data_IF_681730026510
#
_entry.id   IF_681730026510
#
_cell.length_a   1.000
_cell.length_b   1.000
_cell.length_c   1.000
_cell.angle_alpha   90.00
_cell.angle_beta   90.00
_cell.angle_gamma   90.00
#
_symmetry.space_group_name_H-M   'P 1'
#
loop_
_entity.id
_entity.type
_entity.pdbx_description
1 polymer ?
#
# COMPACT_ATOMS: atom_id res chain seq x y z
N UNK A 1 23.49 9.21 -1.32
CA UNK A 1 22.13 9.49 -1.89
C UNK A 1 20.96 10.93 -1.15
N UNK A 2 19.65 11.38 -1.74
CA UNK A 2 19.20 12.25 -1.09
C UNK A 2 18.13 11.07 -0.17
N UNK A 3 17.79 11.93 0.77
CA UNK A 3 16.63 10.44 1.75
C UNK A 3 15.48 10.79 0.78
N UNK A 4 14.76 9.70 0.82
CA UNK A 4 13.29 9.34 -0.11
C UNK A 4 11.70 9.83 0.93
N UNK A 5 10.63 10.06 0.56
CA UNK A 5 9.41 9.68 1.38
C UNK A 5 9.86 7.96 2.54
N UNK A 6 9.83 7.09 1.23
CA UNK A 6 10.18 5.64 1.87
C UNK A 6 11.42 5.70 2.89
N UNK A 7 12.18 6.36 2.91
CA UNK A 7 13.26 5.96 3.77
C UNK A 7 13.03 6.97 4.95
N UNK A 8 12.35 7.52 4.86
CA UNK A 8 11.33 8.62 6.47
C UNK A 8 10.39 7.54 7.11
N UNK A 9 9.78 7.11 6.37
CA UNK A 9 8.50 6.02 7.11
C UNK A 9 9.44 4.72 7.37
N UNK A 10 10.51 3.88 6.60
CA UNK A 10 11.28 2.79 7.22
C UNK A 10 12.38 3.17 8.52
N UNK A 11 12.35 4.82 8.67
CA UNK A 11 13.34 5.00 9.86
C UNK A 11 12.47 5.51 10.99
N UNK A 12 11.27 6.00 10.80
CA UNK A 12 10.33 6.18 11.95
C UNK A 12 9.12 5.38 12.08
N UNK A 13 9.62 4.05 11.55
CA UNK A 13 8.54 2.75 11.73
C UNK A 13 7.35 2.64 11.49
N UNK A 14 6.58 4.37 10.21
CA UNK A 14 5.21 4.71 10.24
C UNK A 14 4.69 3.26 9.87
N UNK A 15 3.63 3.11 10.81
CA UNK A 15 2.92 1.66 10.78
C UNK A 15 1.11 1.97 9.91
N UNK A 16 0.45 1.49 8.87
CA UNK A 16 -0.76 1.86 8.51
C UNK A 16 -0.08 3.22 7.73
N UNK A 17 0.73 3.60 6.83
CA UNK A 17 1.34 5.11 6.42
C UNK A 17 0.48 4.58 4.76
N UNK A 18 -1.12 4.59 4.92
CA UNK A 18 -2.25 4.67 4.40
C UNK A 18 -3.32 5.25 3.89
N UNK A 19 -4.13 5.73 3.14
CA UNK A 19 -5.67 6.18 3.91
C UNK A 19 -6.36 5.19 4.40
N UNK A 20 -6.98 5.18 5.72
CA UNK A 20 -8.00 4.92 6.55
C UNK A 20 -7.04 3.94 7.32
N UNK A 21 -5.92 3.80 7.00
CA UNK A 21 -4.95 2.71 8.20
C UNK A 21 -5.60 1.36 8.26
N UNK A 22 -5.42 0.88 8.98
CA UNK A 22 -5.94 -0.95 9.51
C UNK A 22 -7.37 -0.60 9.65
N UNK A 23 -8.22 0.63 9.81
CA UNK A 23 -9.45 -0.08 9.76
C UNK A 23 -9.81 -0.10 8.74
N UNK A 24 -9.34 0.76 7.12
CA UNK A 24 -9.78 0.34 5.89
C UNK A 24 -9.50 -0.85 5.97
N UNK A 25 -8.07 -1.68 5.76
CA UNK A 25 -7.54 -3.02 5.72
C UNK A 25 -8.84 -3.80 6.31
N UNK A 26 -9.60 -3.77 7.43
CA UNK A 26 -10.13 -4.40 8.36
C UNK A 26 -11.73 -4.68 7.74
N UNK A 27 -12.44 -3.45 6.79
CA UNK A 27 -13.20 -3.47 6.22
C UNK A 27 -13.18 -3.77 4.95
N UNK A 28 -12.08 -4.13 3.98
CA UNK A 28 -11.68 -4.71 3.13
C UNK A 28 -11.84 -6.81 3.00
N UNK A 29 -10.89 -7.10 3.68
CA UNK A 29 -10.96 -7.96 4.22
C UNK A 29 -12.43 -8.66 4.83
N UNK A 30 -13.16 -7.92 5.30
CA UNK A 30 -14.14 -9.14 5.73
C UNK A 30 -15.09 -8.75 4.65
N UNK A 31 -15.02 -8.09 3.25
CA UNK A 31 -16.16 -8.49 2.38
C UNK A 31 -15.28 -9.47 1.35
N UNK A 32 -14.51 -10.26 1.43
CA UNK A 32 -13.70 -11.19 1.19
C UNK A 32 -13.48 -12.98 1.60
N UNK A 33 -14.72 -14.10 1.25
CA UNK A 33 -14.14 -14.96 1.52
C UNK A 33 -13.35 -15.63 1.82
N UNK A 34 -12.32 -15.51 3.23
CA UNK A 34 -11.10 -16.07 3.75
C UNK A 34 -11.76 -16.79 4.34
N UNK A 35 -10.67 -18.40 4.02
CA UNK A 35 -11.08 -19.61 4.69
C UNK A 35 -9.05 -20.16 4.83
N UNK A 36 -9.36 -21.63 5.26
CA UNK A 36 -7.91 -22.03 5.98
C UNK A 36 -6.89 -22.39 4.62
N UNK A 37 -7.36 -22.58 3.25
CA UNK A 37 -6.90 -22.76 1.96
C UNK A 37 -6.36 -21.55 1.39
N UNK A 38 -6.86 -20.19 1.79
CA UNK A 38 -6.45 -19.18 1.01
C UNK A 38 -5.39 -19.03 1.59
N UNK A 39 -4.66 -18.20 0.56
CA UNK A 39 -3.53 -17.82 0.21
C UNK A 39 -3.31 -15.93 0.35
N UNK A 40 -2.87 -15.29 1.26
CA UNK A 40 -2.98 -13.75 1.07
C UNK A 40 -1.41 -12.93 1.00
N UNK A 41 -0.96 -12.77 0.07
CA UNK A 41 0.09 -11.73 -0.13
C UNK A 41 -0.15 -10.48 0.05
N UNK A 42 0.65 -10.08 1.36
CA UNK A 42 0.57 -8.82 1.48
C UNK A 42 2.12 -7.99 0.83
N UNK A 43 1.39 -7.20 -0.23
CA UNK A 43 2.34 -6.41 -1.09
C UNK A 43 2.95 -5.17 -0.73
N UNK A 44 3.93 -4.85 -0.35
CA UNK A 44 4.71 -3.43 -0.02
C UNK A 44 4.45 -3.74 1.48
N UNK A 45 4.30 -4.87 2.46
CA UNK A 45 3.76 -4.99 3.65
C UNK A 45 4.77 -3.89 5.03
N UNK A 46 5.57 -3.44 4.46
CA UNK A 46 5.61 -2.10 5.58
C UNK A 46 6.68 -2.84 7.23
N UNK A 47 5.83 -2.67 8.00
CA UNK A 47 6.41 -2.46 9.58
C UNK A 47 5.49 -4.15 9.55
N UNK A 48 4.54 -4.66 8.73
CA UNK A 48 4.02 -6.05 9.07
C UNK A 48 3.07 -5.70 9.40
N UNK A 49 2.54 -4.33 9.88
CA UNK A 49 0.81 -4.30 10.63
C UNK A 49 -0.23 -5.23 10.00
N UNK A 50 -0.66 -5.14 8.94
CA UNK A 50 -1.53 -5.64 8.01
C UNK A 50 -1.54 -7.74 7.87
N UNK A 51 0.02 -7.81 7.81
CA UNK A 51 0.35 -9.34 8.06
C UNK A 51 -0.03 -9.95 9.03
N UNK A 52 0.07 -9.22 10.01
CA UNK A 52 0.24 -9.30 11.05
C UNK A 52 -1.05 -9.59 11.81
N UNK A 53 -1.99 -8.51 11.70
CA UNK A 53 -3.70 -8.47 11.73
C UNK A 53 -4.22 -9.63 10.82
N UNK A 54 -3.43 -9.79 9.54
CA UNK A 54 -4.27 -11.08 9.03
C UNK A 54 -4.32 -11.83 9.50
N UNK A 55 -3.00 -12.51 10.21
CA UNK A 55 -2.23 -13.75 10.46
C UNK A 55 -3.13 -14.21 12.33
N UNK A 56 -3.16 -13.40 12.45
CA UNK A 56 -4.25 -12.84 14.21
C UNK A 56 -5.96 -13.68 14.08
N UNK A 57 -6.40 -12.78 12.74
CA UNK A 57 -8.18 -12.70 12.88
C UNK A 57 -8.54 -14.12 11.78
N UNK A 58 -7.54 -14.38 10.97
CA UNK A 58 -8.15 -15.15 10.14
C UNK A 58 -7.76 -16.33 9.64
N UNK A 59 -7.87 -18.01 9.54
CA UNK A 59 -7.37 -18.63 9.61
C UNK A 59 -6.12 -19.51 8.34
N UNK A 60 -6.00 -18.47 7.20
CA UNK A 60 -5.65 -18.13 5.99
C UNK A 60 -3.91 -18.32 6.39
N UNK A 61 -3.40 -18.26 5.42
CA UNK A 61 -1.48 -18.05 5.03
C UNK A 61 -1.38 -17.10 4.56
N UNK A 62 -0.22 -16.27 5.07
CA UNK A 62 0.01 -15.05 5.20
C UNK A 62 1.14 -14.99 4.62
N UNK A 63 1.78 -14.62 3.47
CA UNK A 63 3.45 -13.62 2.96
C UNK A 63 3.27 -12.15 3.40
N UNK A 64 4.01 -11.89 3.64
CA UNK A 64 4.77 -10.65 3.18
C UNK A 64 6.01 -10.16 2.25
N UNK A 65 5.49 -8.81 1.57
CA UNK A 65 6.84 -8.60 1.10
C UNK A 65 7.22 -7.72 0.92
N UNK A 66 8.31 -7.06 1.01
CA UNK A 66 8.56 -5.61 0.99
C UNK A 66 10.27 -5.30 0.41
N UNK A 67 10.55 -4.56 -0.43
CA UNK A 67 11.77 -3.83 -0.80
C UNK A 67 12.39 -3.05 0.16
N UNK A 68 12.25 -2.58 1.14
CA UNK A 68 13.07 -1.57 1.85
C UNK A 68 13.73 -2.81 3.19
N UNK A 69 14.98 -2.90 3.23
CA UNK A 69 15.47 -3.65 4.20
C UNK A 69 15.18 -3.32 5.51
N UNK A 70 15.03 -2.16 5.89
CA UNK A 70 14.43 -1.38 7.45
C UNK A 70 13.07 -2.05 7.64
N UNK A 71 12.30 -1.87 6.88
CA UNK A 71 10.79 -2.53 6.80
C UNK A 71 10.71 -3.90 7.51
N UNK A 72 11.14 -4.52 6.37
CA UNK A 72 11.85 -6.11 6.71
C UNK A 72 12.12 -6.29 8.09
N UNK A 73 12.71 -5.62 8.28
CA UNK A 73 13.79 -5.70 10.01
C UNK A 73 12.55 -5.52 10.70
N UNK A 74 12.18 -4.39 11.07
CA UNK A 74 10.57 -4.04 11.16
C UNK A 74 9.85 -4.24 11.80
N UNK A 75 9.11 -5.38 10.05
CA UNK A 75 8.19 -6.35 10.42
C UNK A 75 8.39 -7.98 11.03
N UNK A 76 9.93 -8.50 10.51
CA UNK A 76 10.42 -9.19 11.28
C UNK A 76 9.86 -9.23 13.61
N UNK A 77 10.78 -8.04 13.26
CA UNK A 77 10.45 -7.79 14.65
C UNK A 77 9.51 -7.89 15.61
N UNK A 78 8.50 -7.02 14.70
CA UNK A 78 6.89 -7.43 15.39
C UNK A 78 6.62 -8.91 15.00
N UNK A 79 6.47 -9.67 14.22
CA UNK A 79 6.24 -11.19 14.07
C UNK A 79 6.99 -11.92 15.49
N UNK A 80 7.86 -11.79 15.41
CA UNK A 80 8.24 -12.25 16.85
C UNK A 80 8.31 -11.88 18.15
N UNK A 81 7.60 -10.31 18.11
CA UNK A 81 7.12 -9.42 19.84
C UNK A 81 5.79 -10.46 19.95
N UNK A 82 5.00 -10.81 18.96
CA UNK A 82 3.77 -10.86 18.63
C UNK A 82 3.43 -12.24 18.28
N UNK A 83 5.09 -13.20 18.64
CA UNK A 83 4.92 -14.82 18.78
C UNK A 83 3.95 -15.63 17.34
N UNK A 84 4.31 -14.37 16.31
CA UNK A 84 3.68 -15.18 14.62
C UNK A 84 4.24 -15.59 13.86
N UNK A 85 4.27 -16.27 13.42
CA UNK A 85 4.84 -16.93 11.56
C UNK A 85 4.13 -16.88 11.01
N UNK A 86 5.03 -15.51 10.08
CA UNK A 86 4.43 -15.09 8.79
C UNK A 86 5.59 -15.80 7.77
N UNK A 87 5.89 -15.75 6.40
CA UNK A 87 7.13 -15.90 5.28
C UNK A 87 7.07 -14.49 5.37
N UNK A 88 8.21 -13.89 5.21
CA UNK A 88 8.53 -12.53 5.29
C UNK A 88 9.61 -12.36 3.80
N UNK A 89 9.47 -12.03 2.64
CA UNK A 89 10.55 -11.76 1.83
C UNK A 89 10.86 -10.08 1.56
N UNK A 90 12.42 -10.22 1.69
CA UNK A 90 12.78 -8.94 1.24
C UNK A 90 12.92 -8.87 -0.75
N UNK A 91 11.86 -8.26 -1.32
CA UNK A 91 11.95 -8.41 -2.53
C UNK A 91 11.02 -7.16 -3.28
N UNK A 92 11.15 -6.87 -4.65
CA UNK A 92 10.27 -5.79 -5.08
C UNK A 92 8.99 -6.13 -6.21
N UNK A 93 7.77 -5.66 -5.86
CA UNK A 93 6.68 -6.18 -6.09
C UNK A 93 6.82 -6.14 -8.53
N UNK A 94 7.98 -5.28 -8.75
CA UNK A 94 8.13 -5.65 -9.93
C UNK A 94 9.04 -6.75 -10.75
N UNK A 95 9.32 -7.79 -9.63
CA UNK A 95 9.39 -8.83 -10.03
C UNK A 95 10.10 -10.18 -8.69
N UNK A 96 8.72 -10.98 -8.39
CA UNK A 96 8.54 -11.23 -7.37
C UNK A 96 8.84 -12.96 -7.17
N UNK A 97 9.71 -13.45 -5.89
CA UNK A 97 10.30 -14.55 -6.42
C UNK A 97 9.28 -15.83 -5.88
N UNK A 98 7.72 -15.72 -6.43
CA UNK A 98 7.12 -16.34 -6.05
C UNK A 98 6.49 -17.37 -7.53
N UNK A 99 5.93 -18.37 -7.54
CA UNK A 99 5.75 -19.20 -8.29
C UNK A 99 4.39 -18.45 -9.25
N UNK A 100 4.03 -18.71 -10.50
CA UNK A 100 2.32 -18.31 -11.07
C UNK A 100 1.74 -19.04 -10.07
N UNK A 101 0.34 -18.34 -10.53
CA UNK A 101 -0.84 -18.94 -9.52
C UNK A 101 -0.81 -19.50 -8.31
N UNK A 102 0.13 -18.15 -7.15
CA UNK A 102 0.17 -18.93 -5.55
C UNK A 102 -0.73 -17.88 -4.81
N UNK A 103 -0.85 -17.39 -5.23
CA UNK A 103 -2.25 -16.07 -3.93
C UNK A 103 -3.46 -16.38 -4.51
N UNK A 104 -4.27 -16.58 -3.72
CA UNK A 104 -5.68 -15.95 -3.94
C UNK A 104 -6.13 -14.40 -3.61
N UNK A 105 -5.47 -14.16 -2.75
CA UNK A 105 -5.48 -12.34 -2.56
C UNK A 105 -4.06 -11.88 -2.50
N UNK A 106 -4.48 -10.65 -2.92
CA UNK A 106 -2.81 -10.21 -3.28
C UNK A 106 -4.00 -8.47 -2.46
N UNK A 107 -3.01 -7.67 -1.61
CA UNK A 107 -3.49 -6.86 -0.65
C UNK A 107 -2.37 -5.67 -1.22
N UNK A 108 -2.19 -4.63 -1.18
CA UNK A 108 -1.56 -3.59 -2.20
C UNK A 108 -2.09 -2.34 -1.43
N UNK A 109 -1.11 -1.74 -0.49
CA UNK A 109 -2.08 -0.84 0.18
C UNK A 109 -0.77 1.02 -0.14
N UNK A 110 -0.92 1.61 -0.81
CA UNK A 110 0.08 2.58 -0.83
C UNK A 110 1.06 2.57 -1.52
N UNK A 111 1.63 1.39 -2.33
CA UNK A 111 2.99 1.08 -2.80
C UNK A 111 2.77 1.14 -4.29
N UNK A 112 2.08 0.67 -5.33
CA UNK A 112 2.22 0.30 -6.80
C UNK A 112 2.64 2.11 -7.09
N UNK A 113 2.29 2.94 -6.60
CA UNK A 113 2.94 4.57 -7.23
C UNK A 113 3.98 5.05 -7.18
N UNK A 114 4.82 4.05 -6.46
CA UNK A 114 6.28 4.05 -5.75
C UNK A 114 7.30 2.88 -6.83
N UNK A 115 6.26 2.74 -8.07
CA UNK A 115 7.04 1.44 -8.55
C UNK A 115 7.02 1.79 -9.84
N UNK A 116 7.33 0.85 -10.81
CA UNK A 116 6.72 0.81 -12.06
C UNK A 116 5.28 0.26 -12.59
N UNK A 117 4.84 0.59 -12.44
CA UNK A 117 3.13 0.14 -11.76
C UNK A 117 2.75 -1.05 -13.05
N UNK A 118 3.41 -0.43 -14.18
CA UNK A 118 2.78 -1.86 -15.28
C UNK A 118 3.69 -3.03 -15.21
N UNK A 119 4.75 -3.20 -14.55
CA UNK A 119 5.32 -4.12 -13.94
C UNK A 119 4.89 -4.65 -12.97
N UNK A 120 4.40 -4.13 -11.81
CA UNK A 120 4.26 -4.51 -10.92
C UNK A 120 2.75 -5.03 -10.74
N UNK A 121 2.02 -4.54 -11.82
CA UNK A 121 0.60 -5.28 -11.94
C UNK A 121 0.82 -6.42 -13.16
N UNK A 122 2.13 -6.31 -13.62
CA UNK A 122 1.94 -7.55 -14.65
C UNK A 122 2.89 -9.04 -13.41
N UNK A 123 3.74 -9.02 -12.80
CA UNK A 123 3.92 -9.69 -11.25
C UNK A 123 2.75 -9.78 -10.21
N UNK A 124 2.02 -9.00 -10.36
CA UNK A 124 0.88 -9.42 -9.91
C UNK A 124 -0.21 -10.76 -10.18
N UNK A 125 -0.32 -10.08 -11.63
CA UNK A 125 -1.50 -10.58 -12.32
C UNK A 125 -0.62 -12.45 -12.86
N UNK A 126 0.36 -12.17 -12.95
CA UNK A 126 1.48 -13.76 -12.81
C UNK A 126 1.26 -14.45 -11.83
N UNK A 127 1.37 -13.61 -10.62
CA UNK A 127 1.38 -14.74 -9.05
C UNK A 127 -0.12 -14.49 -8.44
N UNK A 128 -1.03 -14.40 -8.77
CA UNK A 128 -2.45 -14.10 -8.78
C UNK A 128 -2.92 -15.84 -9.69
N UNK A 129 -3.79 -16.50 -8.65
CA UNK A 129 -4.58 -17.83 -9.12
C UNK A 129 -5.70 -17.50 -10.11
N UNK A 130 -5.63 -18.43 -10.80
CA UNK A 130 -7.42 -18.08 -11.74
C UNK A 130 -8.71 -17.54 -10.39
N UNK A 131 -9.07 -16.68 -10.62
CA UNK A 131 -10.12 -16.42 -9.72
C UNK A 131 -9.70 -15.96 -8.92
N UNK A 132 -8.54 -15.36 -8.62
CA UNK A 132 -7.98 -14.42 -7.57
C UNK A 132 -8.49 -12.80 -7.19
N UNK A 133 -8.39 -12.19 -6.54
CA UNK A 133 -8.51 -11.01 -6.38
C UNK A 133 -7.42 -10.07 -5.73
N UNK A 134 -7.23 -8.84 -6.42
CA UNK A 134 -6.28 -7.72 -6.31
C UNK A 134 -7.45 -6.65 -5.50
N UNK A 135 -6.61 -7.23 -3.88
CA UNK A 135 -7.08 -5.27 -3.23
C UNK A 135 -6.20 -4.63 -3.21
N UNK A 136 -6.04 -3.31 -3.69
CA UNK A 136 -5.78 -2.17 -4.03
C UNK A 136 -6.16 -0.87 -3.34
N UNK A 137 -5.33 -0.30 -2.94
CA UNK A 137 -5.58 1.04 -2.38
C UNK A 137 -4.49 1.73 -2.83
N UNK A 138 -4.95 2.79 -3.67
CA UNK A 138 -3.71 3.74 -4.16
C UNK A 138 -3.99 5.27 -3.96
N UNK A 139 -2.92 6.38 -4.03
CA UNK A 139 -3.22 7.98 -4.14
C UNK A 139 -4.18 7.51 -5.82
N UNK A 140 -4.97 8.49 -5.44
CA UNK A 140 -5.46 8.84 -6.95
C UNK A 140 -5.85 10.70 -6.86
N UNK A 141 -5.53 11.24 -8.12
CA UNK A 141 -6.42 12.63 -8.37
C UNK A 141 -7.77 12.38 -8.58
N UNK A 142 -8.72 13.61 -8.36
CA UNK A 142 -9.65 13.89 -8.62
C UNK A 142 -10.16 14.27 -9.80
N UNK A 143 -8.81 14.64 -10.38
CA UNK A 143 -9.10 15.36 -11.86
C UNK A 143 -7.43 14.88 -12.44
N UNK A 144 -7.37 15.93 -13.68
CA UNK A 144 -6.07 15.51 -14.38
C UNK A 144 -5.56 16.88 -13.22
N UNK A 145 -3.74 16.80 -13.15
CA UNK A 145 -3.35 17.47 -12.25
C UNK A 145 -2.95 18.82 -13.19
N UNK A 146 -2.87 19.77 -13.33
CA UNK A 146 -1.65 20.70 -13.24
C UNK A 146 -0.40 20.25 -13.47
N UNK A 147 0.63 21.22 -14.85
CA UNK A 147 1.81 20.90 -14.40
C UNK A 147 2.43 21.33 -13.42
N UNK A 148 2.36 21.78 -12.82
CA UNK A 148 2.21 22.64 -11.23
C UNK A 148 2.76 21.49 -10.14
N UNK A 149 1.20 21.38 -10.24
CA UNK A 149 0.25 20.34 -9.15
C UNK A 149 1.43 19.01 -9.36
N UNK A 150 1.31 18.49 -10.80
CA UNK A 150 1.91 17.24 -11.00
C UNK A 150 3.31 17.37 -10.50
N UNK A 151 4.28 18.27 -10.83
CA UNK A 151 5.68 17.91 -10.46
C UNK A 151 6.05 18.22 -9.04
N UNK A 152 5.00 19.28 -8.37
CA UNK A 152 5.16 19.00 -6.62
C UNK A 152 4.97 17.53 -6.04
N UNK A 153 4.39 17.20 -6.46
CA UNK A 153 3.75 15.74 -5.75
C UNK A 153 4.69 14.65 -6.17
N UNK A 154 5.43 14.61 -7.17
CA UNK A 154 6.48 13.61 -7.73
C UNK A 154 7.65 14.26 -7.40
N UNK A 155 8.00 15.71 -7.00
CA UNK A 155 9.27 16.05 -6.72
C UNK A 155 9.16 15.12 -5.01
N UNK A 156 8.38 15.62 -4.20
CA UNK A 156 8.40 15.38 -2.30
C UNK A 156 7.65 13.54 -2.78
N UNK A 157 7.56 12.89 -3.68
CA UNK A 157 7.48 11.44 -3.31
C UNK A 157 8.30 10.52 -4.37
N UNK A 158 8.94 11.00 -5.32
CA UNK A 158 10.05 10.66 -6.08
C UNK A 158 8.98 9.68 -6.70
N UNK A 159 8.15 10.35 -7.41
CA UNK A 159 7.43 9.33 -8.73
C UNK A 159 7.05 9.92 -9.59
N UNK A 160 6.91 8.63 -10.91
CA UNK A 160 6.98 9.53 -11.91
C UNK A 160 5.28 9.99 -12.28
N UNK A 161 4.25 9.85 -11.90
CA UNK A 161 2.81 9.84 -12.07
C UNK A 161 1.87 10.42 -10.59
N UNK A 162 1.03 11.07 -10.32
CA UNK A 162 -0.42 10.90 -10.11
C UNK A 162 -1.20 10.14 -10.77
N UNK A 163 -1.84 8.98 -10.60
CA UNK A 163 -3.10 8.68 -11.40
C UNK A 163 -4.39 8.99 -11.25
N UNK A 164 -5.66 9.57 -12.04
CA UNK A 164 -6.69 9.78 -11.96
C UNK A 164 -7.37 8.23 -11.74
N UNK A 165 -8.32 8.18 -10.94
CA UNK A 165 -9.17 6.98 -11.36
C UNK A 165 -9.31 6.35 -12.50
N UNK A 166 -9.98 7.02 -13.44
CA UNK A 166 -9.65 6.34 -15.24
C UNK A 166 -8.47 5.87 -15.48
N UNK A 167 -7.24 6.52 -15.00
CA UNK A 167 -5.69 5.94 -15.72
C UNK A 167 -5.31 4.79 -14.55
N UNK A 168 -5.79 4.34 -13.33
CA UNK A 168 -6.18 3.76 -12.73
C UNK A 168 -6.48 2.56 -12.99
N UNK A 169 -7.99 1.95 -13.60
CA UNK A 169 -8.46 1.27 -14.38
C UNK A 169 -8.10 1.05 -15.56
N UNK A 170 -7.54 1.67 -16.30
CA UNK A 170 -7.08 1.29 -17.64
C UNK A 170 -5.62 0.50 -17.75
N UNK A 171 -4.68 1.44 -16.28
CA UNK A 171 -3.29 0.42 -16.57
C UNK A 171 -3.94 -1.16 -15.98
N UNK A 172 -4.88 -1.51 -14.84
CA UNK A 172 -5.16 -2.71 -14.44
C UNK A 172 -5.83 -3.35 -15.73
N UNK A 173 -6.90 -2.74 -16.58
CA UNK A 173 -7.20 -3.22 -17.35
C UNK A 173 -6.52 -3.89 -18.27
N UNK A 174 -5.35 -2.94 -19.20
CA UNK A 174 -3.92 -3.20 -19.71
C UNK A 174 -2.84 -4.32 -19.27
N UNK A 175 -2.98 -4.40 -17.92
CA UNK A 175 -2.41 -5.74 -17.24
C UNK A 175 -3.09 -7.11 -17.09
N UNK A 176 -4.09 -7.09 -17.86
CA UNK A 176 -5.50 -7.82 -17.71
C UNK A 176 -6.10 -8.22 -16.81
N UNK A 177 -6.43 -7.73 -15.81
CA UNK A 177 -7.52 -7.94 -15.13
C UNK A 177 -8.76 -7.39 -15.62
N UNK A 178 -9.82 -8.46 -16.22
CA UNK A 178 -11.16 -7.62 -16.89
C UNK A 178 -11.72 -7.28 -16.14
N UNK A 179 -12.45 -7.48 -14.93
CA UNK A 179 -13.20 -6.96 -13.83
C UNK A 179 -12.25 -6.00 -13.03
N UNK A 180 -12.31 -4.69 -12.88
CA UNK A 180 -12.10 -3.39 -11.74
C UNK A 180 -13.66 -2.84 -11.19
N UNK A 181 -13.16 -2.87 -9.94
CA UNK A 181 -14.60 -2.51 -9.19
C UNK A 181 -13.93 -1.54 -8.33
N UNK A 182 -14.47 -0.05 -8.47
CA UNK A 182 -14.21 0.79 -7.48
C UNK A 182 -15.48 1.11 -6.13
N UNK A 183 -14.45 0.30 -5.24
CA UNK A 183 -15.46 -0.16 -4.17
C UNK A 183 -15.39 1.32 -3.07
N UNK A 184 -14.91 1.81 -2.76
CA UNK A 184 -14.31 3.05 -2.14
C UNK A 184 -13.27 4.52 -2.58
N UNK A 185 -13.61 5.47 -2.09
CA UNK A 185 -12.66 6.73 -2.59
C UNK A 185 -12.81 7.98 -2.12
N UNK A 186 -12.07 8.70 -1.59
CA UNK A 186 -12.19 10.03 -0.91
C UNK A 186 -11.23 11.03 -1.08
N UNK A 187 -11.43 12.44 -1.50
CA UNK A 187 -10.29 13.07 -1.41
C UNK A 187 -9.59 13.48 -0.18
N UNK A 188 -8.44 13.79 0.62
CA UNK A 188 -8.25 13.45 1.96
C UNK A 188 -9.11 14.76 2.48
N UNK A 189 -9.44 15.82 2.28
CA UNK A 189 -10.46 16.58 3.16
C UNK A 189 -11.63 15.78 3.07
N UNK A 190 -12.19 15.40 1.88
CA UNK A 190 -13.67 14.01 2.41
C UNK A 190 -13.02 13.00 3.30
N UNK A 191 -12.04 12.51 3.29
CA UNK A 191 -11.82 11.11 4.55
C UNK A 191 -11.89 12.19 5.37
N UNK A 192 -11.13 13.23 6.02
CA UNK A 192 -11.26 13.68 7.32
C UNK A 192 -12.71 14.06 7.66
N UNK A 193 -13.81 14.46 6.78
CA UNK A 193 -14.87 14.31 7.20
C UNK A 193 -15.73 12.77 7.50
N UNK A 194 -15.37 12.05 7.46
CA UNK A 194 -15.83 10.62 7.56
C UNK A 194 -15.98 10.20 8.56
N UNK A 195 -14.45 10.80 9.94
CA UNK A 195 -14.44 10.20 11.24
C UNK A 195 -13.56 8.69 11.11
N UNK A 196 -13.45 8.51 10.20
CA UNK A 196 -12.55 7.29 10.03
C UNK A 196 -11.24 7.27 10.70
N UNK A 197 -10.99 7.70 11.49
CA UNK A 197 -9.30 7.93 12.24
C UNK A 197 -8.92 6.25 11.95
N UNK A 198 -7.56 6.78 11.26
CA UNK A 198 -6.70 5.78 11.12
C UNK A 198 -6.49 4.96 12.99
N UNK A 199 -7.03 3.59 12.91
CA UNK A 199 -6.46 2.75 13.94
C UNK A 199 -4.56 3.16 14.06
N UNK A 200 -3.84 2.67 15.23
CA UNK A 200 -2.77 2.69 15.12
C UNK A 200 -1.61 2.63 14.27
N UNK A 201 -1.87 3.88 13.93
CA UNK A 201 -0.78 4.73 13.07
C UNK A 201 0.51 4.89 14.50
N UNK A 202 1.31 4.24 14.06
CA UNK A 202 2.30 3.96 15.08
C UNK A 202 3.68 4.87 14.68
N UNK A 203 3.98 5.72 15.26
CA UNK A 203 5.95 6.26 14.96
C UNK A 203 6.78 5.51 15.87
N UNK A 204 7.78 5.11 15.48
CA UNK A 204 8.95 5.19 16.60
C UNK A 204 9.43 5.91 17.29
N UNK A 205 9.14 6.46 17.92
CA UNK A 205 9.61 7.67 19.00
C UNK A 205 10.80 7.63 19.78
N UNK A 206 11.60 6.02 19.69
CA UNK A 206 12.53 5.80 20.17
C UNK A 206 13.63 6.45 19.48
N UNK A 207 13.73 6.75 18.48
CA UNK A 207 14.51 6.50 17.51
C UNK A 207 15.55 7.76 17.26
N UNK A 208 16.21 8.03 17.38
CA UNK A 208 17.48 9.61 17.45
C UNK A 208 16.30 10.39 16.20
N UNK A 209 16.62 11.79 16.57
CA UNK A 209 16.08 13.02 15.56
C UNK A 209 16.52 13.25 14.15
N UNK A 210 15.86 13.13 12.96
CA UNK A 210 16.68 12.87 11.81
C UNK A 210 16.06 14.07 11.13
N UNK A 211 16.66 15.53 11.14
CA UNK A 211 15.82 16.39 10.09
C UNK A 211 15.73 16.75 8.94
N UNK A 212 16.51 15.59 7.96
CA UNK A 212 15.99 14.96 6.90
C UNK A 212 15.03 14.47 6.40
N UNK A 213 14.90 13.68 7.32
CA UNK A 213 13.92 12.73 7.40
C UNK A 213 12.48 12.95 7.77
N UNK A 214 12.35 13.82 8.98
CA UNK A 214 11.30 14.95 9.25
C UNK A 214 11.15 15.86 8.38
N UNK A 215 11.92 16.09 7.62
CA UNK A 215 11.60 17.26 6.77
C UNK A 215 10.63 16.33 5.37
N UNK A 216 10.90 15.15 4.90
CA UNK A 216 9.68 14.50 3.99
C UNK A 216 8.89 14.06 4.83
N UNK A 217 9.00 14.02 6.30
CA UNK A 217 7.10 13.69 7.10
C UNK A 217 6.60 15.44 6.11
N UNK A 218 6.91 16.45 6.92
CA UNK A 218 6.41 17.97 6.62
C UNK A 218 5.98 17.79 5.36
N UNK A 219 7.49 17.75 4.28
CA UNK A 219 7.23 17.98 3.26
C UNK A 219 5.30 17.17 2.67
N UNK A 220 5.70 15.43 2.80
CA UNK A 220 4.07 15.12 2.53
C UNK A 220 3.03 15.36 3.35
N UNK A 221 3.15 16.25 4.38
CA UNK A 221 1.98 17.08 5.27
C UNK A 221 1.58 18.16 4.84
N UNK A 222 2.42 19.18 3.53
CA UNK A 222 2.35 20.37 2.78
C UNK A 222 1.46 19.39 1.83
N UNK A 223 1.70 18.64 0.81
CA UNK A 223 1.31 18.24 -0.53
C UNK A 223 -0.24 17.68 0.90
N UNK A 224 -0.60 16.78 1.31
CA UNK A 224 -1.91 16.48 2.13
C UNK A 224 -2.86 18.23 2.22
N UNK A 225 -2.28 19.51 2.90
CA UNK A 225 -2.92 20.64 3.26
C UNK A 225 -3.23 21.19 1.80
N UNK A 226 -2.26 21.15 0.93
CA UNK A 226 -2.02 22.12 -0.02
C UNK A 226 -3.09 21.45 -1.05
N UNK A 227 -3.22 20.24 -1.39
CA UNK A 227 -3.73 19.66 -2.48
C UNK A 227 -5.18 18.41 -2.31
N UNK A 228 -5.01 18.65 -0.83
CA UNK A 228 -6.27 17.35 0.07
C UNK A 228 -7.18 17.77 -0.80
N UNK A 229 -7.78 18.47 -1.76
CA UNK A 229 -9.30 18.72 -2.38
C UNK A 229 -9.09 18.01 -3.48
N UNK A 230 -7.71 17.95 -4.12
CA UNK A 230 -7.71 17.15 -5.87
C UNK A 230 -6.72 16.24 -5.87
N UNK A 231 -6.77 15.50 -4.62
CA UNK A 231 -5.52 14.10 -4.27
C UNK A 231 -6.75 13.61 -3.45
N UNK A 232 -6.68 12.09 -3.14
CA UNK A 232 -7.06 11.06 -1.95
C UNK A 232 -6.61 9.74 -2.22
N UNK A 233 -7.81 8.89 -2.13
CA UNK A 233 -7.28 7.47 -2.64
C UNK A 233 -8.77 6.77 -3.11
N UNK A 234 -8.43 5.75 -3.87
CA UNK A 234 -9.18 5.07 -3.90
C UNK A 234 -8.82 3.60 -4.13
N UNK A 235 -10.23 2.83 -3.76
CA UNK A 235 -9.89 1.39 -3.50
C UNK A 235 -10.57 0.60 -4.62
N UNK A 236 -9.70 -0.16 -5.19
CA UNK A 236 -9.85 -1.29 -6.33
C UNK A 236 -9.95 -2.27 -5.92
N UNK A 237 -11.01 -2.99 -6.92
CA UNK A 237 -10.76 -4.48 -6.11
C UNK A 237 -11.27 -5.21 -7.77
N UNK A 238 -9.94 -5.92 -8.12
CA UNK A 238 -9.94 -6.33 -9.42
C UNK A 238 -9.37 -7.89 -9.06
N UNK A 239 -10.28 -8.47 -10.52
CA UNK A 239 -9.94 -9.92 -10.54
C UNK A 239 -9.82 -10.49 -11.87
N UNK A 240 -9.33 -11.59 -12.06
CA UNK A 240 -8.90 -12.37 -13.07
C UNK A 240 -9.90 -12.94 -13.83
#
# INVERSE_FOLDING_TARGET
MKPTYQDALAYFGVSGAHPGGLTLTKFLLEQEKITEETTILDGGCGTGQTAAYIKKNYPCSVTGIDYHPTMVKRANKRFEKEHISIQLVQGSLEKMPFPSDSFDIILVESVLIFTNCKNSLAEIKRVLKPGGVLLLVEMTAERALYAMEHQNMCEVYGIEKVYTEKEWINLMKEAGFPKVEVTLGHSVFSHMMTGMEPEDEAIDTSVPVNMQLEGKLMDHSYILYTYGNIIGYRVYRASL
#
